data_IF_967815188672
#
_entry.id   IF_967815188672
#
_cell.length_a   1.000
_cell.length_b   1.000
_cell.length_c   1.000
_cell.angle_alpha   90.00
_cell.angle_beta   90.00
_cell.angle_gamma   90.00
#
_symmetry.space_group_name_H-M   'P 1'
#
loop_
_entity.id
_entity.type
_entity.pdbx_description
1 polymer ?
#
# COMPACT_ATOMS: atom_id res chain seq x y z
N UNK A 1 21.48 -6.72 -10.75
CA UNK A 1 21.41 -5.72 -11.30
C UNK A 1 22.23 -4.87 -11.74
N UNK A 2 21.99 -3.81 -12.63
CA UNK A 2 22.63 -2.88 -13.17
C UNK A 2 22.68 -1.92 -12.00
N UNK A 3 24.01 -2.09 -11.76
CA UNK A 3 25.21 -1.20 -10.75
C UNK A 3 25.83 0.01 -11.02
N UNK A 4 26.07 0.22 -11.87
CA UNK A 4 26.44 1.65 -13.02
C UNK A 4 25.60 2.83 -12.73
N UNK A 5 26.34 3.28 -12.45
CA UNK A 5 25.69 4.63 -12.23
C UNK A 5 24.75 5.48 -13.48
N UNK A 6 25.67 5.75 -14.16
CA UNK A 6 25.32 6.32 -15.27
C UNK A 6 24.36 5.28 -16.29
N UNK A 7 24.75 3.92 -15.74
CA UNK A 7 23.40 3.20 -16.75
C UNK A 7 22.14 3.30 -16.26
N UNK A 8 22.18 3.44 -15.05
CA UNK A 8 20.36 3.26 -14.62
C UNK A 8 19.51 4.35 -15.08
N UNK A 9 18.27 4.17 -15.26
CA UNK A 9 17.54 5.07 -15.53
C UNK A 9 17.08 6.01 -14.43
N UNK A 10 16.89 6.96 -14.66
CA UNK A 10 16.47 8.25 -14.20
C UNK A 10 15.32 8.71 -13.93
N UNK A 11 14.74 7.81 -14.59
CA UNK A 11 12.80 8.06 -14.05
C UNK A 11 12.59 6.70 -14.91
N UNK A 12 11.59 6.23 -13.91
CA UNK A 12 10.22 5.02 -14.69
C UNK A 12 9.10 5.21 -14.21
N UNK A 13 7.87 5.07 -14.95
CA UNK A 13 6.43 4.90 -14.04
C UNK A 13 5.98 3.51 -14.72
N UNK A 14 5.70 3.06 -13.61
CA UNK A 14 5.14 1.59 -13.89
C UNK A 14 3.13 1.78 -15.07
N UNK A 15 2.85 0.84 -15.53
CA UNK A 15 1.85 1.10 -16.62
C UNK A 15 1.38 -0.01 -16.86
N UNK A 16 -0.10 -0.29 -16.72
CA UNK A 16 -1.00 0.40 -16.33
C UNK A 16 -0.36 0.74 -14.67
N UNK A 17 -1.51 1.87 -14.40
CA UNK A 17 -0.76 2.69 -12.90
C UNK A 17 -1.47 1.38 -12.11
N UNK A 18 -0.98 0.92 -10.91
CA UNK A 18 -1.52 0.47 -9.53
C UNK A 18 -3.06 0.96 -9.38
N UNK A 19 -3.66 0.64 -9.13
CA UNK A 19 -5.62 1.57 -8.89
C UNK A 19 -5.42 1.69 -7.51
N UNK A 20 -6.50 2.93 -7.14
CA UNK A 20 -6.57 3.65 -6.31
C UNK A 20 -7.52 1.74 -5.38
N UNK A 21 -7.55 2.49 -3.85
CA UNK A 21 -8.30 1.43 -3.43
C UNK A 21 -8.42 1.82 -1.83
N UNK A 22 -9.35 0.78 -1.17
CA UNK A 22 -8.87 0.95 1.04
C UNK A 22 -8.13 -0.12 1.21
N UNK A 23 -7.32 -0.09 2.03
CA UNK A 23 -7.25 -0.85 3.30
C UNK A 23 -7.96 -1.07 3.95
N UNK A 24 -9.33 -1.59 3.78
CA UNK A 24 -10.53 -2.01 5.24
C UNK A 24 -10.36 -1.86 5.92
N UNK A 25 -10.12 -0.92 7.19
CA UNK A 25 -10.09 -0.55 8.38
C UNK A 25 -10.59 -2.03 9.19
N UNK A 26 -9.77 -2.51 9.96
CA UNK A 26 -10.33 -3.60 11.05
C UNK A 26 -11.49 -3.24 12.04
N UNK A 27 -11.32 -1.75 12.72
CA UNK A 27 -12.29 -1.21 13.53
C UNK A 27 -13.34 -0.99 12.72
N UNK A 28 -13.33 -0.87 11.68
CA UNK A 28 -14.50 -0.46 11.05
C UNK A 28 -15.47 -1.70 10.35
N UNK A 29 -14.86 -2.82 10.56
CA UNK A 29 -15.03 -4.74 10.38
C UNK A 29 -14.97 -4.75 9.25
N UNK A 30 -13.72 -4.32 8.50
CA UNK A 30 -12.85 -4.95 6.97
C UNK A 30 -14.25 -4.69 6.54
N UNK A 31 -14.26 -5.56 5.38
CA UNK A 31 -14.75 -5.57 4.17
C UNK A 31 -16.87 -5.93 4.52
N UNK A 32 -16.75 -5.87 5.70
CA UNK A 32 -18.55 -5.62 6.25
C UNK A 32 -19.03 -4.17 6.51
N UNK A 33 -17.78 -3.38 5.93
CA UNK A 33 -17.95 -1.58 5.86
C UNK A 33 -19.00 -1.41 4.86
N UNK A 34 -20.11 -0.68 5.70
CA UNK A 34 -20.68 -0.17 4.21
C UNK A 34 -20.28 1.37 3.87
N UNK A 35 -19.25 0.99 2.79
CA UNK A 35 -18.80 1.93 2.41
C UNK A 35 -19.69 3.12 1.22
N UNK A 36 -20.71 2.46 0.69
CA UNK A 36 -21.92 3.35 -0.10
C UNK A 36 -23.38 2.59 1.17
N UNK A 37 -23.05 4.16 2.02
CA UNK A 37 -24.64 4.23 3.22
C UNK A 37 -25.38 3.40 2.99
N UNK A 38 -26.33 3.82 1.41
CA UNK A 38 -27.57 3.64 1.15
C UNK A 38 -27.51 1.92 0.65
N UNK A 39 -26.37 0.88 0.23
CA UNK A 39 -26.08 -0.36 -0.11
C UNK A 39 -25.72 -1.02 1.06
N UNK A 40 -25.83 -2.64 0.18
CA UNK A 40 -25.18 -3.49 1.70
C UNK A 40 -23.73 -3.38 1.34
N UNK A 41 -23.23 -4.03 2.47
CA UNK A 41 -21.28 -4.48 2.37
C UNK A 41 -20.81 -5.18 1.13
N UNK A 42 -19.89 -5.28 0.82
CA UNK A 42 -19.31 -6.08 -0.08
C UNK A 42 -19.22 -7.38 0.05
N UNK A 43 -19.01 -7.82 1.26
CA UNK A 43 -19.52 -9.24 1.82
C UNK A 43 -20.92 -10.02 1.97
N UNK A 44 -21.80 -9.00 2.31
CA UNK A 44 -23.38 -8.79 2.22
C UNK A 44 -23.69 -9.40 0.77
N UNK A 45 -23.57 -8.41 -0.08
CA UNK A 45 -23.48 -8.53 -1.57
C UNK A 45 -22.84 -10.26 -1.64
N UNK A 46 -21.47 -10.19 -1.70
CA UNK A 46 -21.05 -11.51 -2.07
C UNK A 46 -21.78 -13.09 -1.28
N UNK A 47 -22.58 -12.86 -0.12
CA UNK A 47 -22.76 -13.85 0.42
C UNK A 47 -24.03 -14.14 -0.50
N UNK A 48 -25.01 -13.02 -0.53
CA UNK A 48 -26.15 -13.16 -1.51
C UNK A 48 -25.95 -13.71 -2.47
N UNK A 49 -25.25 -13.55 -3.54
CA UNK A 49 -25.07 -13.47 -5.05
C UNK A 49 -24.68 -15.07 -5.22
N UNK A 50 -24.13 -15.74 -4.32
CA UNK A 50 -23.28 -16.83 -4.03
C UNK A 50 -23.67 -17.77 -3.37
N UNK A 51 -24.96 -17.64 -2.55
CA UNK A 51 -25.90 -18.15 -1.93
C UNK A 51 -25.49 -19.08 -0.16
N UNK A 52 -24.57 -18.16 -0.19
CA UNK A 52 -23.78 -18.41 1.27
C UNK A 52 -24.81 -17.94 2.41
N UNK A 53 -24.47 -18.44 3.76
CA UNK A 53 -25.53 -18.09 4.75
C UNK A 53 -24.85 -16.17 5.42
N UNK A 54 -25.41 -15.07 4.90
CA UNK A 54 -25.09 -14.08 5.13
C UNK A 54 -24.25 -13.82 6.22
N UNK A 55 -24.97 -13.94 7.29
CA UNK A 55 -24.53 -13.83 9.03
C UNK A 55 -23.68 -14.76 9.27
N UNK A 56 -23.43 -15.44 8.79
CA UNK A 56 -22.01 -16.80 8.82
C UNK A 56 -20.52 -15.94 8.25
N UNK A 57 -21.16 -15.48 7.07
CA UNK A 57 -19.76 -15.28 6.17
C UNK A 57 -19.29 -14.11 6.64
N UNK A 58 -20.13 -13.13 7.60
CA UNK A 58 -19.69 -11.57 7.91
C UNK A 58 -19.27 -12.13 9.39
N UNK A 59 -19.89 -12.99 9.87
CA UNK A 59 -19.02 -13.18 11.28
C UNK A 59 -17.47 -13.62 11.07
N UNK A 60 -17.59 -14.35 9.96
CA UNK A 60 -15.99 -15.20 9.29
C UNK A 60 -14.96 -14.21 8.92
N UNK A 61 -15.36 -12.64 8.31
CA UNK A 61 -14.92 -11.75 7.83
C UNK A 61 -14.51 -11.20 8.66
N UNK A 62 -15.30 -10.71 9.83
CA UNK A 62 -14.73 -10.08 11.20
C UNK A 62 -13.80 -10.61 12.12
N UNK A 63 -13.90 -11.23 12.28
CA UNK A 63 -13.05 -12.94 12.95
C UNK A 63 -11.61 -13.00 12.10
N UNK A 64 -11.36 -13.06 10.62
CA UNK A 64 -10.52 -12.90 10.14
C UNK A 64 -9.43 -11.34 10.07
N UNK A 65 -9.95 -10.31 9.65
CA UNK A 65 -9.68 -8.89 9.71
C UNK A 65 -10.07 -8.17 9.89
N UNK A 66 -11.37 -7.92 10.66
CA UNK A 66 -12.54 -7.03 11.00
C UNK A 66 -12.38 -6.76 12.67
N UNK A 67 -13.55 -6.69 13.24
CA UNK A 67 -13.54 -6.21 14.88
C UNK A 67 -13.07 -7.24 15.54
N UNK A 68 -13.71 -8.70 15.36
CA UNK A 68 -13.75 -9.69 16.13
C UNK A 68 -12.70 -10.24 16.07
N UNK A 69 -12.23 -10.12 14.77
CA UNK A 69 -10.19 -10.60 15.23
C UNK A 69 -9.09 -9.89 16.00
N UNK A 70 -9.90 -8.57 17.00
CA UNK A 70 -9.26 -8.18 17.74
C UNK A 70 -9.97 -8.24 19.12
N UNK A 71 -10.33 -9.57 19.43
CA UNK A 71 -10.72 -10.35 20.29
C UNK A 71 -10.10 -9.56 21.88
N UNK A 72 -8.91 -9.65 21.68
CA UNK A 72 -7.82 -10.17 22.38
C UNK A 72 -7.46 -8.84 23.34
N UNK A 73 -8.14 -7.46 22.29
CA UNK A 73 -8.05 -6.52 22.76
C UNK A 73 -9.31 -5.74 24.03
N UNK A 74 -8.91 -4.80 24.34
CA UNK A 74 -9.82 -3.59 25.67
C UNK A 74 -11.16 -3.49 25.44
N UNK A 75 -12.44 -3.91 25.28
CA UNK A 75 -13.54 -4.32 25.58
C UNK A 75 -14.26 -2.50 25.90
N UNK A 76 -14.37 -1.77 24.77
CA UNK A 76 -15.31 -0.79 24.71
C UNK A 76 -16.40 -0.53 24.52
N UNK A 77 -17.11 0.91 24.81
CA UNK A 77 -18.62 0.75 24.34
C UNK A 77 -18.21 2.77 23.71
N UNK A 78 -17.21 3.07 23.72
CA UNK A 78 -17.29 4.42 22.88
C UNK A 78 -15.99 5.03 23.16
N UNK A 79 -15.61 5.74 22.14
CA UNK A 79 -14.11 5.84 21.72
C UNK A 79 -13.43 6.83 23.01
N UNK A 80 -13.90 6.93 24.18
CA UNK A 80 -13.44 7.60 24.99
C UNK A 80 -12.77 6.76 26.25
N UNK A 81 -12.92 5.57 26.09
CA UNK A 81 -12.41 3.83 26.68
C UNK A 81 -11.22 3.69 25.90
N UNK A 82 -10.93 3.96 24.57
CA UNK A 82 -9.85 3.77 23.84
C UNK A 82 -8.28 5.25 23.36
N UNK A 83 -8.72 6.05 24.68
CA UNK A 83 -7.81 6.86 24.27
C UNK A 83 -6.32 6.31 24.91
N UNK A 84 -5.31 6.75 23.74
CA UNK A 84 -3.85 5.92 23.83
C UNK A 84 -3.00 6.94 23.17
N UNK A 85 -2.30 7.76 23.86
CA UNK A 85 -1.38 8.90 23.53
C UNK A 85 -0.37 8.85 22.55
N UNK A 86 -0.58 7.51 22.04
CA UNK A 86 0.69 7.11 21.49
C UNK A 86 0.33 6.46 19.70
N UNK A 87 -0.62 5.98 20.19
CA UNK A 87 -1.36 5.98 19.00
C UNK A 87 -3.27 6.07 18.99
N UNK A 88 -3.48 6.36 17.51
CA UNK A 88 -4.63 7.11 17.24
C UNK A 88 -5.60 5.53 17.15
N UNK A 89 -6.53 5.23 18.23
CA UNK A 89 -7.20 4.19 18.73
C UNK A 89 -8.75 4.45 18.93
N UNK A 90 -9.73 3.69 18.44
CA UNK A 90 -10.81 4.03 18.35
C UNK A 90 -11.86 2.56 19.20
N UNK A 91 -13.06 3.14 19.34
CA UNK A 91 -14.23 2.00 19.77
C UNK A 91 -14.53 1.40 18.17
N UNK A 92 -13.99 -0.28 17.82
CA UNK A 92 -14.26 -0.42 16.82
C UNK A 92 -15.49 -1.37 17.23
N UNK A 93 -16.73 -1.28 16.24
CA UNK A 93 -18.07 -1.58 16.69
C UNK A 93 -18.61 -2.56 15.20
N UNK A 94 -19.63 -3.83 15.31
CA UNK A 94 -19.84 -4.24 14.31
C UNK A 94 -21.51 -3.87 14.41
N UNK A 95 -21.82 -3.77 13.37
CA UNK A 95 -23.42 -3.52 12.99
C UNK A 95 -24.66 -3.77 13.74
N UNK A 96 -24.92 -3.09 14.95
CA UNK A 96 -25.79 -3.28 15.21
C UNK A 96 -25.38 -3.73 17.07
N UNK A 97 -23.99 -4.23 17.37
CA UNK A 97 -23.61 -4.13 18.38
C UNK A 97 -23.44 -3.09 19.40
N UNK A 98 -23.77 -3.53 20.77
CA UNK A 98 -23.61 -2.13 22.02
C UNK A 98 -22.10 -2.17 22.80
N UNK A 99 -21.16 -2.96 21.84
CA UNK A 99 -20.01 -2.60 22.87
C UNK A 99 -18.99 -3.71 21.46
N UNK A 100 -17.70 -3.34 21.46
CA UNK A 100 -16.48 -3.54 20.52
C UNK A 100 -15.23 -3.78 21.23
N UNK A 101 -14.30 -3.17 20.65
CA UNK A 101 -13.26 -2.90 21.01
C UNK A 101 -12.22 -2.43 20.95
N UNK A 102 -11.31 -1.30 21.73
CA UNK A 102 -10.60 -0.48 21.12
C UNK A 102 -8.93 -0.98 20.09
N UNK A 103 -9.52 -0.71 18.66
CA UNK A 103 -8.56 -0.74 17.52
C UNK A 103 -7.63 0.37 17.27
N UNK A 104 -6.69 0.49 16.91
CA UNK A 104 -5.66 1.07 15.94
C UNK A 104 -6.42 1.48 14.49
N UNK A 105 -6.81 2.78 14.22
CA UNK A 105 -7.20 2.95 13.26
C UNK A 105 -6.37 2.52 11.89
N UNK A 106 -5.19 2.37 12.25
CA UNK A 106 -4.63 2.45 10.99
C UNK A 106 -4.21 0.86 10.42
N UNK A 107 -4.78 -0.52 11.65
CA UNK A 107 -4.90 -1.40 11.51
C UNK A 107 -5.84 -2.25 9.93
N UNK A 108 -5.14 -2.24 9.11
CA UNK A 108 -5.73 -3.09 8.31
C UNK A 108 -5.32 -3.96 7.32
N UNK A 109 -5.77 -4.05 5.55
CA UNK A 109 -5.18 -5.11 4.64
C UNK A 109 -4.51 -4.46 3.28
N UNK A 110 -3.54 -3.26 4.23
CA UNK A 110 -2.72 -2.31 3.04
C UNK A 110 -1.68 -3.21 2.52
N UNK A 111 -1.38 -4.16 2.79
CA UNK A 111 -0.50 -5.08 2.03
C UNK A 111 -1.03 -5.94 1.37
N UNK A 112 -2.58 -6.49 1.57
CA UNK A 112 -3.38 -6.89 0.66
C UNK A 112 -3.63 -6.60 -0.62
N UNK A 113 -3.99 -5.04 -0.69
CA UNK A 113 -4.59 -4.03 -1.33
C UNK A 113 -3.05 -3.56 -1.91
N UNK A 114 -2.27 -2.91 -1.48
CA UNK A 114 -1.08 -2.95 -2.58
C UNK A 114 -0.49 -4.03 -3.07
N UNK A 115 -0.60 -5.18 -3.20
CA UNK A 115 -0.54 -6.47 -4.11
C UNK A 115 -1.17 -6.15 -4.97
N UNK A 116 -2.69 -6.32 -4.65
CA UNK A 116 -4.12 -6.52 -5.76
C UNK A 116 -3.74 -5.59 -6.67
N UNK A 117 -3.78 -4.34 -5.97
CA UNK A 117 -3.54 -3.05 -7.07
C UNK A 117 -2.27 -3.29 -8.02
N UNK A 118 -1.07 -3.48 -7.89
CA UNK A 118 -0.30 -4.13 -9.06
C UNK A 118 -0.47 -5.41 -10.03
N UNK A 119 -1.35 -6.47 -9.18
CA UNK A 119 -1.12 -7.42 -9.99
C UNK A 119 -2.35 -7.55 -10.89
N UNK A 120 -3.76 -7.23 -10.44
CA UNK A 120 -4.96 -7.06 -10.50
C UNK A 120 -5.11 -5.93 -11.78
N UNK A 121 -5.59 -6.36 -13.14
CA UNK A 121 -6.74 -4.65 -13.81
C UNK A 121 -7.75 -4.25 -12.83
N UNK A 122 -7.73 -3.18 -12.94
CA UNK A 122 -8.62 -2.46 -12.12
C UNK A 122 -10.19 -2.54 -12.75
N UNK A 123 -11.28 -3.41 -11.81
CA UNK A 123 -12.60 -3.06 -12.54
C UNK A 123 -12.94 -2.00 -12.43
N UNK A 124 -13.99 -1.85 -13.64
CA UNK A 124 -14.17 -0.36 -14.49
C UNK A 124 -15.94 0.07 -14.20
N UNK A 125 -16.54 -0.81 -14.38
CA UNK A 125 -18.06 -0.94 -14.35
C UNK A 125 -18.42 -1.77 -13.28
N UNK A 126 -19.92 -1.16 -13.04
CA UNK A 126 -20.56 -2.49 -11.74
C UNK A 126 -20.77 -3.56 -12.43
N UNK A 127 -21.15 -4.84 -12.03
CA UNK A 127 -21.59 -6.35 -12.78
C UNK A 127 -22.74 -6.63 -11.90
N UNK A 128 -23.66 -7.15 -12.44
CA UNK A 128 -24.63 -8.02 -11.82
C UNK A 128 -24.59 -8.91 -11.94
N UNK A 129 -24.77 -9.89 -10.59
CA UNK A 129 -24.95 -11.37 -10.87
C UNK A 129 -25.61 -12.21 -10.05
N UNK A 130 -26.47 -12.95 -10.15
CA UNK A 130 -27.58 -13.56 -9.41
C UNK A 130 -28.25 -12.58 -8.91
N UNK A 131 -28.71 -11.30 -9.32
CA UNK A 131 -29.65 -10.02 -9.24
C UNK A 131 -28.89 -8.89 -8.31
N UNK A 132 -27.74 -9.42 -7.92
CA UNK A 132 -27.17 -8.37 -6.80
C UNK A 132 -25.89 -7.94 -7.82
N UNK A 133 -25.98 -6.35 -7.67
CA UNK A 133 -25.01 -5.68 -8.19
C UNK A 133 -23.82 -4.93 -7.54
N UNK A 134 -22.57 -6.01 -8.01
CA UNK A 134 -21.54 -5.29 -7.29
C UNK A 134 -20.83 -4.16 -8.15
N UNK A 135 -20.71 -3.09 -7.00
CA UNK A 135 -19.82 -1.91 -8.08
C UNK A 135 -18.11 -2.11 -8.23
N UNK A 136 -17.42 -1.39 -8.26
CA UNK A 136 -16.00 -1.32 -8.76
C UNK A 136 -15.42 -1.60 -7.33
N UNK A 137 -15.65 -0.70 -6.57
CA UNK A 137 -15.00 -0.62 -5.13
C UNK A 137 -15.56 -1.92 -4.67
N UNK A 138 -17.10 -2.66 -4.54
CA UNK A 138 -16.82 -3.82 -3.98
C UNK A 138 -15.88 -4.81 -4.66
N UNK A 139 -16.17 -5.56 -6.14
CA UNK A 139 -14.78 -6.50 -6.63
C UNK A 139 -13.04 -5.61 -5.57
N UNK A 140 -13.21 -4.62 -6.27
CA UNK A 140 -11.60 -4.24 -5.30
C UNK A 140 -11.66 -4.41 -3.66
N UNK A 141 -12.82 -4.66 -2.99
CA UNK A 141 -12.95 -4.97 -1.65
C UNK A 141 -12.51 -6.70 -1.60
N UNK A 142 -13.30 -7.51 -2.54
CA UNK A 142 -13.26 -8.70 -2.43
C UNK A 142 -12.15 -9.43 -2.82
N UNK A 143 -10.93 -8.40 -3.97
CA UNK A 143 -9.75 -8.95 -4.65
C UNK A 143 -9.01 -9.25 -3.22
N UNK A 144 -8.98 -7.60 -2.55
CA UNK A 144 -8.25 -7.47 -1.54
C UNK A 144 -8.44 -8.43 -0.72
N UNK A 145 -9.34 -8.66 0.20
CA UNK A 145 -9.43 -9.60 0.92
C UNK A 145 -8.84 -11.16 0.76
N UNK A 146 -9.00 -11.35 -0.51
CA UNK A 146 -8.17 -12.73 -0.81
C UNK A 146 -7.27 -12.77 -0.97
N UNK A 147 -6.21 -11.77 -1.35
CA UNK A 147 -5.02 -11.55 -1.06
C UNK A 147 -4.27 -11.05 0.33
N UNK A 148 -4.95 -10.97 1.59
CA UNK A 148 -5.27 -11.06 2.64
C UNK A 148 -4.80 -12.53 3.30
N UNK A 149 -5.64 -13.44 2.77
CA UNK A 149 -5.13 -14.66 3.41
C UNK A 149 -4.78 -15.43 2.36
N UNK A 150 -4.51 -15.45 1.55
CA UNK A 150 -3.66 -16.49 -0.06
C UNK A 150 -2.47 -16.14 0.19
N UNK A 151 -1.60 -17.83 0.49
CA UNK A 151 -0.25 -18.04 0.90
C UNK A 151 0.46 -17.56 -0.03
N UNK A 152 1.15 -16.83 -0.84
CA UNK A 152 1.69 -15.67 -1.59
C UNK A 152 3.46 -15.81 -1.32
N UNK A 153 4.00 -16.27 -2.49
CA UNK A 153 5.34 -15.98 -2.08
C UNK A 153 6.14 -14.76 -2.18
N UNK A 154 6.90 -13.99 -1.34
CA UNK A 154 7.39 -12.58 -1.66
C UNK A 154 8.84 -12.89 -2.11
N UNK A 155 9.02 -11.44 -3.35
CA UNK A 155 10.47 -11.37 -3.05
C UNK A 155 10.29 -10.05 -2.22
N UNK A 156 11.33 -10.42 -0.99
CA UNK A 156 11.69 -8.67 0.03
C UNK A 156 13.09 -8.35 0.31
N UNK A 157 12.91 -7.01 0.22
CA UNK A 157 14.64 -6.46 0.56
C UNK A 157 14.39 -4.88 1.81
N UNK A 158 15.07 -5.17 2.40
CA UNK A 158 15.34 -4.07 3.43
C UNK A 158 14.75 -5.28 4.73
N UNK A 159 14.88 -4.88 6.26
CA UNK A 159 14.02 -5.44 7.40
C UNK A 159 14.16 -4.26 8.38
N UNK A 160 12.70 -4.65 9.16
CA UNK A 160 12.57 -3.15 9.67
C UNK A 160 13.70 -3.76 11.13
N UNK A 161 13.84 -2.38 11.92
CA UNK A 161 14.42 -2.27 13.18
C UNK A 161 13.23 -2.30 13.98
N UNK A 162 13.72 -3.20 14.79
CA UNK A 162 12.39 -3.30 16.19
C UNK A 162 12.88 -3.25 17.36
N UNK A 163 14.25 -2.26 17.43
CA UNK A 163 14.78 -2.09 18.37
C UNK A 163 14.08 -1.18 18.91
N UNK A 164 13.93 -0.63 20.07
CA UNK A 164 14.31 0.90 20.77
C UNK A 164 14.92 1.32 21.45
N UNK A 165 16.24 0.90 21.12
CA UNK A 165 17.72 1.85 21.46
C UNK A 165 18.55 1.60 20.41
N UNK A 166 18.22 2.66 19.95
CA UNK A 166 19.69 2.60 19.19
C UNK A 166 20.80 4.33 19.55
N UNK A 167 21.63 4.36 19.30
CA UNK A 167 22.70 5.55 19.31
C UNK A 167 22.88 6.09 18.25
N UNK A 168 23.25 7.52 18.16
CA UNK A 168 23.95 8.10 17.31
C UNK A 168 25.65 8.45 17.47
N UNK A 169 26.49 8.27 16.69
CA UNK A 169 27.65 8.33 16.88
C UNK A 169 27.92 9.97 16.84
N UNK A 170 29.61 9.85 16.67
CA UNK A 170 30.32 11.24 16.90
C UNK A 170 29.93 12.20 15.60
N UNK A 171 29.11 11.41 14.54
CA UNK A 171 29.20 12.02 13.18
C UNK A 171 27.65 12.31 12.68
N UNK A 172 27.39 11.70 13.42
CA UNK A 172 25.66 11.99 13.31
C UNK A 172 24.46 10.62 12.23
N UNK A 173 25.83 9.97 12.67
CA UNK A 173 24.52 8.10 11.89
C UNK A 173 24.36 7.31 13.16
N UNK A 174 23.35 6.66 12.56
CA UNK A 174 23.01 5.71 13.33
C UNK A 174 24.20 4.43 13.81
N UNK A 175 23.82 4.01 14.89
CA UNK A 175 25.08 2.74 15.51
C UNK A 175 25.21 1.17 14.43
N UNK A 176 23.50 1.00 14.95
CA UNK A 176 23.03 0.39 14.64
C UNK A 176 23.38 -0.01 12.56
N UNK A 177 23.61 -0.54 12.31
CA UNK A 177 23.35 -0.78 10.63
C UNK A 177 21.98 -1.42 9.97
N UNK A 178 21.16 -1.94 10.81
CA UNK A 178 19.75 -1.87 10.57
C UNK A 178 19.33 -0.46 10.04
N UNK A 179 19.35 0.30 10.80
CA UNK A 179 18.89 1.80 10.96
C UNK A 179 19.43 2.70 9.93
N UNK A 180 20.52 2.56 9.41
CA UNK A 180 21.49 2.93 8.34
C UNK A 180 20.97 2.56 6.52
N UNK A 181 20.39 1.15 6.14
CA UNK A 181 20.08 0.72 5.68
C UNK A 181 18.50 1.21 5.26
N UNK A 182 17.50 0.70 3.88
CA UNK A 182 15.92 1.20 3.68
C UNK A 182 15.45 0.80 5.35
N UNK A 183 15.55 1.51 5.90
CA UNK A 183 14.73 0.98 7.87
C UNK A 183 15.35 2.22 8.59
N UNK A 184 14.54 3.41 8.81
CA UNK A 184 14.46 4.66 9.92
C UNK A 184 13.18 4.63 10.67
N UNK A 185 12.17 3.66 10.20
CA UNK A 185 10.86 3.83 11.33
C UNK A 185 10.91 3.04 11.97
N UNK A 186 10.80 3.92 13.55
CA UNK A 186 10.77 3.46 15.01
C UNK A 186 9.19 3.66 15.14
N UNK A 187 8.62 3.96 14.25
CA UNK A 187 7.39 4.31 14.60
C UNK A 187 6.15 2.65 14.82
N UNK A 188 5.19 2.63 15.61
CA UNK A 188 4.66 1.15 15.76
C UNK A 188 4.00 0.69 14.22
N UNK A 189 3.45 1.70 13.43
CA UNK A 189 2.77 1.59 12.17
C UNK A 189 3.17 0.64 10.95
N UNK A 190 2.45 0.08 10.07
CA UNK A 190 3.01 -0.53 9.33
C UNK A 190 2.61 -0.40 7.92
N UNK A 191 2.32 0.28 6.51
CA UNK A 191 2.23 1.18 5.94
C UNK A 191 2.54 0.74 4.55
N UNK A 192 1.80 -0.24 3.90
CA UNK A 192 2.04 -0.32 2.42
C UNK A 192 1.65 -0.07 1.08
N UNK A 193 2.11 0.29 0.45
CA UNK A 193 1.55 1.57 -1.07
C UNK A 193 2.02 0.88 -2.17
N UNK A 194 1.61 0.55 -2.93
CA UNK A 194 1.65 0.37 -4.43
C UNK A 194 2.46 1.48 -5.15
N UNK A 195 3.40 1.37 -5.45
CA UNK A 195 4.67 1.96 -6.03
C UNK A 195 4.53 2.13 -7.68
N UNK A 196 4.23 3.83 -7.93
CA UNK A 196 3.80 3.87 -9.42
C UNK A 196 4.38 4.46 -10.28
N UNK A 197 6.24 4.80 -9.75
CA UNK A 197 7.28 5.00 -10.49
C UNK A 197 8.31 6.21 -9.34
N UNK A 198 9.80 6.40 -10.14
CA UNK A 198 10.10 7.09 -9.48
C UNK A 198 11.13 7.92 -10.12
N UNK A 199 11.35 9.00 -9.62
CA UNK A 199 12.34 10.13 -10.51
C UNK A 199 13.23 10.85 -9.76
N UNK A 200 14.64 11.02 -10.36
CA UNK A 200 16.09 11.54 -9.96
C UNK A 200 15.74 12.97 -10.61
N UNK A 201 15.66 13.58 -9.62
CA UNK A 201 15.47 15.15 -10.08
C UNK A 201 16.94 16.03 -10.41
N UNK A 202 18.07 15.16 -9.32
CA UNK A 202 19.29 15.83 -9.45
C UNK A 202 20.13 14.98 -9.02
N UNK A 203 21.46 14.87 -9.99
CA UNK A 203 22.91 14.05 -9.88
C UNK A 203 23.58 15.19 -9.77
N UNK A 204 25.03 15.10 -8.63
CA UNK A 204 25.62 16.42 -8.44
C UNK A 204 26.86 15.38 -7.88
N UNK A 205 27.99 15.21 -8.77
CA UNK A 205 28.93 14.97 -8.76
C UNK A 205 29.68 15.41 -7.85
N UNK A 206 30.60 14.49 -6.63
CA UNK A 206 31.65 15.84 -5.60
C UNK A 206 33.07 14.63 -5.23
N UNK A 207 34.16 15.57 -4.99
CA UNK A 207 34.73 14.32 -4.02
C UNK A 207 34.47 14.19 -2.44
N UNK A 208 35.12 13.43 -2.48
CA UNK A 208 35.00 12.68 -0.80
C UNK A 208 35.19 13.70 0.06
N UNK A 209 35.99 14.83 -0.21
CA UNK A 209 36.41 15.55 1.21
C UNK A 209 34.98 16.71 0.98
N UNK A 210 34.76 17.28 -0.68
CA UNK A 210 33.62 17.76 -0.54
C UNK A 210 32.38 17.73 -0.24
N UNK A 211 31.85 16.30 -0.13
CA UNK A 211 31.06 15.80 0.25
C UNK A 211 30.78 16.05 2.20
N UNK A 212 32.07 15.36 2.41
CA UNK A 212 32.49 15.26 4.09
C UNK A 212 32.00 16.49 4.46
N UNK A 213 32.70 17.67 4.09
CA UNK A 213 32.79 19.31 4.69
C UNK A 213 31.37 19.56 4.22
N UNK A 214 30.66 19.77 3.12
CA UNK A 214 28.95 20.12 2.94
C UNK A 214 28.26 19.77 3.67
N UNK A 215 28.01 18.15 3.79
CA UNK A 215 26.84 17.51 4.30
C UNK A 215 27.21 17.53 6.30
N UNK A 216 28.61 16.86 6.58
CA UNK A 216 28.88 16.64 8.06
C UNK A 216 30.08 17.94 8.69
N UNK A 217 30.46 18.59 7.78
CA UNK A 217 31.60 19.17 8.57
C UNK A 217 32.95 18.76 8.80
N UNK A 218 33.12 17.74 8.03
CA UNK A 218 34.17 16.85 8.25
C UNK A 218 35.36 17.19 7.42
N UNK A 219 36.67 16.57 7.99
CA UNK A 219 37.38 17.19 6.94
C UNK A 219 37.89 15.85 6.01
N UNK A 220 37.62 14.81 5.69
CA UNK A 220 37.42 13.80 5.26
C UNK A 220 35.90 12.15 5.19
N UNK A 221 35.74 11.95 4.69
CA UNK A 221 34.70 11.29 4.59
C UNK A 221 34.73 9.96 5.00
N UNK A 222 34.10 9.55 6.78
CA UNK A 222 34.25 8.64 6.89
C UNK A 222 33.24 7.02 6.81
N UNK A 223 32.54 7.04 5.84
CA UNK A 223 31.37 6.18 6.09
C UNK A 223 31.81 5.05 5.21
N UNK A 224 32.68 5.08 4.22
CA UNK A 224 33.18 3.94 3.20
C UNK A 224 34.83 4.59 2.67
N UNK A 225 35.62 3.52 2.97
CA UNK A 225 37.08 3.83 2.83
C UNK A 225 36.83 3.19 1.86
N UNK A 226 36.07 2.63 0.83
CA UNK A 226 36.50 1.62 -0.84
C UNK A 226 35.63 3.33 -1.68
N UNK A 227 34.91 4.06 -1.50
CA UNK A 227 34.91 5.09 -1.98
C UNK A 227 35.80 5.64 -2.95
N UNK A 228 35.22 5.98 -3.67
CA UNK A 228 36.08 7.06 -4.85
C UNK A 228 35.57 8.36 -5.15
N UNK A 229 34.25 8.11 -5.45
CA UNK A 229 33.77 9.69 -5.73
C UNK A 229 32.27 9.55 -4.96
N UNK A 230 31.70 10.48 -4.82
CA UNK A 230 30.19 10.78 -4.33
C UNK A 230 28.98 11.45 -5.22
N UNK A 231 28.37 10.85 -5.48
CA UNK A 231 26.81 10.79 -6.12
C UNK A 231 25.85 12.10 -5.01
N UNK A 232 25.58 13.35 -4.71
CA UNK A 232 24.50 13.57 -4.03
C UNK A 232 23.49 13.72 -5.18
N UNK A 233 22.42 12.69 -4.80
CA UNK A 233 20.96 12.68 -5.34
C UNK A 233 19.52 12.55 -4.92
N UNK A 234 18.93 13.84 -5.78
CA UNK A 234 17.45 13.97 -5.06
C UNK A 234 16.82 13.28 -5.87
N UNK A 235 16.04 12.43 -5.44
CA UNK A 235 15.07 11.90 -5.93
C UNK A 235 12.95 11.57 -5.60
N UNK A 236 12.34 11.52 -6.11
CA UNK A 236 10.84 11.01 -5.40
C UNK A 236 10.72 9.59 -5.94
N UNK A 237 9.83 9.00 -5.00
CA UNK A 237 9.26 8.05 -5.27
C UNK A 237 7.64 8.70 -5.14
N UNK A 238 6.76 7.60 -6.47
CA UNK A 238 5.39 8.16 -6.08
C UNK A 238 4.45 7.07 -6.19
N UNK A 239 3.77 7.24 -5.44
CA UNK A 239 2.85 6.05 -4.74
C UNK A 239 1.03 6.04 -4.56
N UNK A 240 0.22 5.46 -4.63
CA UNK A 240 -0.85 5.33 -4.81
C UNK A 240 -1.28 5.28 -3.26
N UNK A 241 -2.16 6.31 -2.96
CA UNK A 241 -2.94 6.51 -1.22
C UNK A 241 -4.75 5.96 -1.55
N UNK A 242 -4.93 5.87 -0.68
CA UNK A 242 -6.13 5.02 -0.09
C UNK A 242 -7.38 6.07 -0.36
N UNK A 243 -8.18 5.48 -0.92
CA UNK A 243 -9.47 6.23 -1.61
C UNK A 243 -10.93 5.46 -1.11
N UNK A 244 -11.80 6.53 -1.15
CA UNK A 244 -13.41 5.43 -0.85
C UNK A 244 -13.91 5.64 -2.57
N UNK A 245 -13.21 6.03 -3.48
CA UNK A 245 -14.19 6.86 -4.73
C UNK A 245 -14.28 5.31 -5.59
N UNK A 246 -15.33 5.34 -5.65
CA UNK A 246 -15.94 4.09 -6.59
C UNK A 246 -15.71 4.49 -8.43
N UNK A 247 -15.39 3.55 -8.94
CA UNK A 247 -15.12 3.49 -10.83
C UNK A 247 -13.66 2.88 -11.12
N UNK A 248 -13.57 2.84 -12.45
CA UNK A 248 -12.29 2.54 -12.53
C UNK A 248 -11.40 4.09 -12.99
N UNK A 249 -10.45 4.18 -11.89
CA UNK A 249 -10.13 5.56 -11.95
C UNK A 249 -8.64 5.50 -12.64
N UNK A 250 -8.42 4.38 -13.00
CA UNK A 250 -6.83 4.49 -14.06
C UNK A 250 -7.19 4.79 -15.25
N UNK A 251 -8.59 3.90 -16.14
CA UNK A 251 -9.30 3.75 -16.93
C UNK A 251 -9.69 5.63 -17.43
N UNK A 252 -9.93 6.14 -16.46
CA UNK A 252 -11.01 7.83 -16.29
C UNK A 252 -9.40 9.05 -16.20
N UNK A 253 -8.49 8.15 -15.92
CA UNK A 253 -7.19 9.26 -15.15
C UNK A 253 -7.84 10.31 -14.10
N UNK A 254 -8.48 9.52 -13.15
CA UNK A 254 -8.60 10.14 -11.97
C UNK A 254 -7.92 9.10 -10.62
N UNK A 255 -6.82 8.54 -11.53
CA UNK A 255 -6.00 8.02 -10.15
C UNK A 255 -5.02 8.80 -9.62
N UNK A 256 -4.98 10.00 -10.77
CA UNK A 256 -3.72 10.84 -10.40
C UNK A 256 -4.34 11.64 -9.28
N UNK A 257 -5.06 11.76 -8.66
CA UNK A 257 -5.53 12.60 -7.63
C UNK A 257 -5.67 11.85 -6.28
N UNK A 258 -4.89 10.40 -6.38
CA UNK A 258 -4.57 9.87 -5.44
C UNK A 258 -3.39 9.52 -5.77
N UNK A 259 -2.26 9.69 -6.84
CA UNK A 259 -0.77 9.74 -6.97
C UNK A 259 -0.34 10.30 -5.69
N UNK A 260 0.81 9.89 -4.70
CA UNK A 260 1.10 10.82 -3.97
C UNK A 260 2.86 10.34 -3.96
N UNK A 261 3.66 10.88 -3.26
CA UNK A 261 5.38 10.42 -3.18
C UNK A 261 5.87 11.53 -2.52
N UNK A 262 7.09 10.98 -1.75
CA UNK A 262 7.98 12.19 -1.17
C UNK A 262 8.90 12.22 -1.80
N UNK A 263 10.12 12.72 -1.24
CA UNK A 263 11.08 13.28 -1.94
C UNK A 263 12.03 12.70 -0.94
N UNK A 264 13.38 11.82 -1.57
CA UNK A 264 14.01 12.06 -0.88
C UNK A 264 15.65 12.60 -1.23
N UNK A 265 16.41 12.46 -0.29
CA UNK A 265 18.12 13.05 -0.57
C UNK A 265 19.00 12.32 0.32
N UNK A 266 19.74 11.55 -0.34
CA UNK A 266 21.19 10.69 -0.33
C UNK A 266 22.72 10.64 -1.06
N UNK A 267 23.38 10.51 -0.51
CA UNK A 267 24.56 10.18 -0.81
C UNK A 267 24.91 8.93 -1.74
N UNK A 268 25.30 8.82 -3.17
CA UNK A 268 25.72 7.46 -3.78
C UNK A 268 26.96 7.34 -3.48
N UNK A 269 27.61 6.34 -3.10
CA UNK A 269 28.87 6.27 -3.04
C UNK A 269 29.68 5.18 -4.19
N UNK A 270 30.51 5.84 -4.93
CA UNK A 270 31.09 4.69 -6.24
C UNK A 270 32.67 4.61 -6.13
N UNK A 271 32.68 3.17 -6.79
CA UNK A 271 34.14 2.62 -7.04
C UNK A 271 34.85 3.58 -8.30
N UNK A 272 35.87 2.91 -8.06
CA UNK A 272 36.71 3.52 -9.27
C UNK A 272 36.07 3.08 -10.96
N UNK A 273 35.02 2.02 -11.01
CA UNK A 273 34.58 1.70 -12.15
C UNK A 273 33.08 2.54 -12.37
N UNK A 274 33.05 3.38 -11.11
CA UNK A 274 31.48 4.37 -11.10
C UNK A 274 30.45 3.43 -11.07
N UNK A 275 30.68 2.39 -10.24
CA UNK A 275 29.74 1.30 -9.63
C UNK A 275 29.29 1.64 -8.07
N UNK A 276 28.03 1.30 -8.00
CA UNK A 276 27.29 2.40 -6.73
C UNK A 276 27.85 0.78 -5.78
N UNK A 277 28.58 1.74 -4.62
CA UNK A 277 29.18 0.61 -3.60
C UNK A 277 28.24 0.91 -2.16
N UNK A 278 27.83 1.35 -2.21
CA UNK A 278 26.96 2.42 -1.01
C UNK A 278 26.21 3.68 -0.86
N UNK A 279 25.82 4.12 0.16
CA UNK A 279 25.12 5.55 -0.03
C UNK A 279 25.08 5.72 1.68
N UNK A 280 24.22 7.28 1.80
CA UNK A 280 24.05 7.73 2.95
C UNK A 280 22.70 8.52 3.15
N UNK A 281 21.78 8.66 3.70
CA UNK A 281 20.76 9.41 3.80
C UNK A 281 21.18 10.67 4.51
N UNK A 282 20.35 11.92 3.67
CA UNK A 282 21.11 13.11 4.14
C UNK A 282 19.19 13.89 4.64
N UNK A 283 19.71 15.06 5.11
CA UNK A 283 18.58 15.84 6.12
C UNK A 283 17.52 14.98 6.33
N UNK A 284 16.18 15.29 6.56
CA UNK A 284 15.05 14.54 6.91
C UNK A 284 14.84 13.20 6.44
N UNK A 285 15.65 13.04 5.30
CA UNK A 285 15.35 11.59 4.71
C UNK A 285 15.86 10.31 5.44
N UNK A 286 16.43 10.97 6.35
CA UNK A 286 17.50 10.14 7.30
C UNK A 286 16.32 9.72 8.42
N UNK A 287 15.66 10.25 8.87
CA UNK A 287 14.22 9.36 9.33
C UNK A 287 13.27 9.21 8.68
N UNK A 288 13.50 9.31 7.68
CA UNK A 288 11.94 9.30 6.61
C UNK A 288 12.66 8.92 5.25
N UNK A 289 13.01 7.31 5.38
CA UNK A 289 12.77 6.67 4.23
C UNK A 289 12.43 5.08 4.08
N UNK A 290 11.89 4.39 2.95
CA UNK A 290 10.84 3.36 3.40
C UNK A 290 11.60 2.31 3.95
N UNK A 291 10.95 1.54 5.04
CA UNK A 291 11.43 0.42 5.58
C UNK A 291 12.13 -0.50 4.77
N UNK A 292 11.20 -1.21 3.92
CA UNK A 292 11.46 -2.08 3.10
C UNK A 292 10.87 -1.84 1.22
N UNK A 293 11.35 -2.53 0.74
CA UNK A 293 10.74 -3.09 -0.57
C UNK A 293 9.84 -4.66 -0.60
N UNK A 294 9.18 -4.81 -1.22
CA UNK A 294 8.49 -6.33 -1.51
C UNK A 294 7.75 -6.20 -2.95
N UNK A 295 7.86 -7.07 -3.23
CA UNK A 295 6.55 -7.95 -4.54
C UNK A 295 6.55 -9.11 -4.51
N UNK A 296 5.01 -9.60 -4.50
CA UNK A 296 4.67 -10.75 -4.98
C UNK A 296 5.12 -11.75 -6.37
N UNK A 297 5.12 -12.92 -6.38
CA UNK A 297 6.14 -13.83 -6.83
C UNK A 297 5.15 -13.84 -8.42
N UNK A 298 3.87 -14.13 -7.91
CA UNK A 298 2.95 -14.63 -8.76
C UNK A 298 1.25 -13.63 -7.99
N UNK A 299 0.43 -14.52 -8.47
CA UNK A 299 -0.97 -14.33 -8.14
C UNK A 299 -1.53 -15.24 -7.67
N UNK A 300 -2.65 -15.19 -6.53
CA UNK A 300 -3.14 -16.14 -5.84
C UNK A 300 -3.13 -17.23 -7.18
N UNK A 301 -3.33 -18.91 -6.89
CA UNK A 301 -3.76 -19.61 -7.69
C UNK A 301 -5.10 -19.67 -7.84
N UNK A 302 -5.57 -19.89 -8.91
CA UNK A 302 -6.94 -19.59 -9.50
C UNK A 302 -8.31 -20.92 -8.54
N UNK A 303 -7.48 -21.40 -8.02
CA UNK A 303 -8.70 -22.60 -7.42
C UNK A 303 -8.60 -22.11 -5.65
N UNK A 304 -7.95 -21.11 -5.40
CA UNK A 304 -8.11 -20.48 -4.06
C UNK A 304 -9.04 -20.63 -3.22
N UNK A 305 -9.83 -20.56 -2.54
CA UNK A 305 -10.50 -20.39 -1.12
C UNK A 305 -10.43 -19.95 -0.27
N UNK A 306 -10.44 -18.70 0.22
CA UNK A 306 -9.58 -18.43 1.36
C UNK A 306 -10.57 -19.27 2.52
N UNK A 307 -10.00 -19.14 3.62
CA UNK A 307 -10.54 -19.51 4.95
C UNK A 307 -12.19 -18.78 4.93
N UNK A 308 -12.66 -17.96 4.98
CA UNK A 308 -14.31 -17.66 5.06
C UNK A 308 -14.86 -17.78 3.88
N UNK A 309 -14.96 -18.60 2.90
CA UNK A 309 -14.96 -19.30 2.29
C UNK A 309 -15.45 -18.37 1.07
N UNK A 310 -15.01 -17.26 0.62
CA UNK A 310 -14.73 -16.41 -0.47
C UNK A 310 -13.70 -16.94 -1.47
N UNK A 311 -14.06 -17.01 -3.15
CA UNK A 311 -13.57 -17.81 -3.87
C UNK A 311 -13.19 -16.71 -4.98
N UNK A 312 -11.15 -17.65 -5.17
CA UNK A 312 -10.90 -16.78 -5.75
C UNK A 312 -11.09 -16.53 -7.32
N UNK A 313 -11.48 -17.74 -7.90
CA UNK A 313 -12.16 -17.91 -9.05
C UNK A 313 -13.87 -17.18 -9.00
N UNK A 314 -14.39 -16.73 -8.22
CA UNK A 314 -16.04 -16.24 -8.21
C UNK A 314 -15.44 -14.73 -7.95
N UNK A 315 -14.49 -14.32 -7.25
CA UNK A 315 -14.00 -12.80 -7.58
C UNK A 315 -13.45 -12.21 -9.13
N UNK A 316 -12.84 -13.47 -8.84
CA UNK A 316 -11.79 -13.49 -10.99
C UNK A 316 -12.99 -13.14 -11.86
N UNK A 317 -13.82 -14.17 -11.95
CA UNK A 317 -15.05 -14.23 -12.82
C UNK A 317 -15.87 -12.32 -12.50
N UNK A 318 -16.39 -12.33 -11.41
CA UNK A 318 -16.78 -10.94 -11.14
C UNK A 318 -16.17 -9.80 -11.74
N UNK A 319 -14.16 -9.59 -11.79
CA UNK A 319 -13.12 -8.90 -12.04
C UNK A 319 -13.01 -8.63 -13.17
N UNK A 320 -12.89 -9.80 -13.84
CA UNK A 320 -12.49 -9.63 -15.89
C UNK A 320 -14.19 -9.17 -16.19
N UNK A 321 -15.94 -9.42 -15.65
CA UNK A 321 -16.95 -8.81 -16.21
C UNK A 321 -17.10 -7.36 -16.09
N UNK A 322 -16.12 -6.64 -15.16
CA UNK A 322 -16.10 -5.72 -14.49
C UNK A 322 -15.10 -4.29 -15.13
N UNK A 323 -14.18 -5.62 -15.51
CA UNK A 323 -12.81 -4.46 -16.55
C UNK A 323 -13.15 -4.77 -18.10
N UNK A 324 -13.81 -5.60 -18.34
CA UNK A 324 -14.16 -6.00 -20.36
C UNK A 324 -15.14 -4.82 -20.56
N UNK A 325 -16.24 -4.16 -19.61
CA UNK A 325 -17.41 -3.16 -20.14
C UNK A 325 -16.87 -2.16 -20.86
N UNK A 326 -15.51 -1.74 -20.60
CA UNK A 326 -14.85 -0.27 -20.88
C UNK A 326 -14.30 -0.84 -22.41
N UNK A 327 -14.36 -2.40 -22.57
CA UNK A 327 -13.87 -2.62 -24.33
C UNK A 327 -15.06 -2.69 -25.19
N UNK A 328 -16.55 -2.39 -24.58
CA UNK A 328 -17.58 -2.27 -25.21
C UNK A 328 -17.89 -1.00 -26.19
N UNK A 329 -17.87 -0.76 -27.11
CA UNK A 329 -18.15 0.81 -27.73
C UNK A 329 -19.35 1.13 -27.16
N UNK A 330 -19.49 2.68 -26.41
CA UNK A 330 -20.88 3.06 -25.97
C UNK A 330 -21.77 3.64 -27.50
N UNK A 331 -22.70 2.27 -27.40
CA UNK A 331 -23.59 3.09 -28.35
C UNK A 331 -24.48 4.12 -27.65
N UNK A 332 -23.58 5.22 -28.17
CA UNK A 332 -24.78 6.52 -27.54
C UNK A 332 -26.24 6.17 -28.36
N UNK A 333 -27.29 6.33 -27.83
CA UNK A 333 -28.87 6.49 -28.24
C UNK A 333 -29.04 8.16 -27.57
N UNK A 334 -28.46 8.76 -28.42
CA UNK A 334 -29.21 10.05 -29.02
C UNK A 334 -30.76 10.16 -29.04
N UNK A 335 -31.52 10.39 -27.64
CA UNK A 335 -32.87 10.58 -27.83
C UNK A 335 -32.97 11.98 -28.25
N UNK A 336 -33.09 12.15 -29.48
CA UNK A 336 -33.18 13.77 -29.95
C UNK A 336 -35.15 13.86 -29.84
N UNK A 337 -35.47 14.61 -28.29
CA UNK A 337 -36.81 14.59 -28.85
C UNK A 337 -36.77 16.38 -28.65
N UNK A 338 -36.93 16.62 -30.37
CA UNK A 338 -37.52 17.71 -31.02
C UNK A 338 -38.78 18.51 -30.28
N UNK A 339 -38.51 19.82 -29.35
CA UNK A 339 -39.94 20.53 -29.15
C UNK A 339 -39.99 21.02 -30.37
N UNK A 340 -41.60 21.21 -30.79
CA UNK A 340 -42.18 22.28 -31.09
C UNK A 340 -43.12 22.69 -30.33
#
# INVERSE_FOLDING_TARGET
MEVKLKNLPTSATYKPSPWAGLNWPAYQDGINHKWNKDQPSPAEKYATAFNLNVKAFMDNVSALNGVDSRSSRSVCTSDKECFDPDVDTVCGMRDGASSGYCIPTWHGICHAWAAAAIFEREPNCPVTFNGITFQPMDIKALVTTVYDDSNISTVFTGARYNGYNDSIDEYGSHTDESYRDLNPDAGTEVWNQPVVGFKVYEQTAMTLEKAAQTFYGLPDYPWNNASKSIVYTKSRLSWINETYTDGGLVASGLNENFTVGADYDYLLELDENEEIIGGEWLYGSHDNHPDFLWLLKEKPAFDTAISIGLSYANVTMLLEKAVDCFDAPLTVRLNTHKAT
#
